data_IF_874002462608
#
_entry.id   IF_874002462608
#
_cell.length_a   1.000
_cell.length_b   1.000
_cell.length_c   1.000
_cell.angle_alpha   90.00
_cell.angle_beta   90.00
_cell.angle_gamma   90.00
#
_symmetry.space_group_name_H-M   'P 1'
#
loop_
_entity.id
_entity.type
_entity.pdbx_description
1 polymer ?
#
# COMPACT_ATOMS: atom_id res chain seq x y z
N UNK A 1 -8.77 0.09 15.38
CA UNK A 1 -8.49 1.06 16.17
C UNK A 1 -8.92 2.28 14.91
N UNK A 2 -9.79 3.07 15.29
CA UNK A 2 -10.68 4.37 14.29
C UNK A 2 -10.36 5.59 15.61
N UNK A 3 -9.87 6.14 14.29
CA UNK A 3 -9.25 8.09 14.86
C UNK A 3 -10.14 8.93 13.88
N UNK A 4 -10.68 9.80 14.53
CA UNK A 4 -10.55 11.16 13.34
C UNK A 4 -10.12 11.95 13.38
N UNK A 5 -10.05 12.39 11.92
CA UNK A 5 -8.94 13.44 11.87
C UNK A 5 -9.58 14.68 10.21
N UNK A 6 -9.17 15.83 10.81
CA UNK A 6 -9.66 16.94 9.79
C UNK A 6 -8.66 16.96 8.82
N UNK A 7 -9.26 17.47 7.74
CA UNK A 7 -8.85 17.43 6.53
C UNK A 7 -8.53 19.23 6.61
N UNK A 8 -7.37 19.70 6.50
CA UNK A 8 -6.53 20.84 6.26
C UNK A 8 -6.10 21.60 5.38
N UNK A 9 -6.26 22.46 4.83
CA UNK A 9 -5.28 23.49 3.56
C UNK A 9 -4.05 23.46 3.52
N UNK A 10 -3.55 23.22 2.72
CA UNK A 10 -1.80 22.90 2.35
C UNK A 10 -1.30 23.33 1.24
N UNK A 11 -1.23 24.75 1.10
CA UNK A 11 -1.37 25.70 -0.28
C UNK A 11 -1.99 25.12 -0.82
N UNK A 12 -1.68 24.51 -2.16
CA UNK A 12 -3.05 24.14 -2.79
C UNK A 12 -3.39 23.06 -2.84
N UNK A 13 -3.50 22.30 -2.27
CA UNK A 13 -4.50 20.79 -1.81
C UNK A 13 -4.34 21.05 -0.28
N UNK A 14 -5.15 19.77 -0.15
CA UNK A 14 -5.54 19.39 1.15
C UNK A 14 -5.14 18.02 1.91
N UNK A 15 -4.83 18.13 2.88
CA UNK A 15 -4.42 16.85 3.85
C UNK A 15 -4.43 16.62 5.08
N UNK A 16 -4.31 15.52 5.92
CA UNK A 16 -4.85 15.07 7.13
C UNK A 16 -3.77 14.94 7.99
N UNK A 17 -3.28 14.92 8.96
CA UNK A 17 -2.51 14.40 10.08
C UNK A 17 -2.55 12.95 10.20
N UNK A 18 -1.61 12.14 9.88
CA UNK A 18 -1.74 10.40 11.02
C UNK A 18 -1.29 10.27 11.55
N UNK A 19 -2.32 9.73 13.07
CA UNK A 19 -1.57 9.41 14.17
C UNK A 19 -0.05 8.24 13.87
N UNK A 20 0.91 8.74 15.17
CA UNK A 20 1.91 8.26 14.57
C UNK A 20 2.22 7.30 15.27
N UNK A 21 1.24 6.25 16.20
CA UNK A 21 0.45 4.82 16.33
C UNK A 21 0.36 4.16 15.01
N UNK A 22 -0.54 4.71 14.27
CA UNK A 22 -0.71 4.18 12.59
C UNK A 22 0.56 4.15 11.66
N UNK A 23 1.52 5.00 11.80
CA UNK A 23 2.48 4.82 10.82
C UNK A 23 3.78 3.80 11.12
N UNK A 24 3.83 4.18 12.61
CA UNK A 24 4.69 2.60 13.14
C UNK A 24 4.72 1.02 12.69
N UNK A 25 2.82 1.20 13.18
CA UNK A 25 2.20 -0.40 12.56
C UNK A 25 2.29 -0.76 11.40
N UNK A 26 2.43 0.47 10.34
CA UNK A 26 2.43 0.28 8.99
C UNK A 26 4.00 0.57 8.30
N UNK A 27 4.93 0.82 9.15
CA UNK A 27 6.46 1.08 8.92
C UNK A 27 6.71 1.90 8.02
N UNK A 28 5.68 3.54 7.72
CA UNK A 28 5.91 4.46 6.78
C UNK A 28 6.39 5.60 8.24
N UNK A 29 7.85 5.79 7.10
CA UNK A 29 8.13 7.20 7.71
C UNK A 29 7.73 8.39 6.41
N UNK A 30 8.45 9.29 7.58
CA UNK A 30 8.66 10.78 6.56
C UNK A 30 9.28 10.43 4.88
N UNK A 31 8.97 11.07 4.04
CA UNK A 31 9.75 10.70 2.76
C UNK A 31 8.98 9.76 1.92
N UNK A 32 8.14 8.79 2.81
CA UNK A 32 7.73 7.35 2.27
C UNK A 32 6.55 7.55 1.30
N UNK A 33 6.82 6.77 -0.36
CA UNK A 33 5.29 7.30 -0.98
C UNK A 33 4.51 6.06 -0.61
N UNK A 34 3.00 6.43 -0.98
CA UNK A 34 1.55 5.95 -0.11
C UNK A 34 0.70 6.86 -1.06
N UNK A 35 0.03 5.76 -1.68
CA UNK A 35 -0.97 5.26 -2.51
C UNK A 35 -2.61 5.89 -1.78
N UNK A 36 -3.34 6.29 -2.46
CA UNK A 36 -4.36 6.47 -2.29
C UNK A 36 -5.56 5.77 -3.42
N UNK A 37 -6.34 5.37 -3.12
CA UNK A 37 -7.28 4.51 -4.27
C UNK A 37 -8.47 4.94 -3.78
N UNK A 38 -9.54 5.16 -4.79
CA UNK A 38 -10.67 5.67 -4.87
C UNK A 38 -11.57 3.68 -4.47
N UNK A 39 -12.69 3.71 -3.60
CA UNK A 39 -13.28 2.49 -3.43
C UNK A 39 -14.43 2.80 -3.29
N UNK A 40 -15.53 1.92 -3.34
CA UNK A 40 -16.56 1.99 -2.93
C UNK A 40 -17.29 2.43 -1.91
N UNK A 41 -16.23 2.11 -0.93
CA UNK A 41 -16.26 2.32 0.55
C UNK A 41 -15.78 4.04 1.04
N UNK A 42 -14.90 4.24 0.29
CA UNK A 42 -14.33 5.87 0.40
C UNK A 42 -12.75 5.25 -0.43
N UNK A 43 -11.67 6.35 0.50
CA UNK A 43 -10.74 6.22 0.45
C UNK A 43 -9.62 5.51 0.68
N UNK A 44 -8.84 4.21 0.28
CA UNK A 44 -8.34 3.49 1.25
C UNK A 44 -6.84 4.70 0.85
N UNK A 45 -6.32 4.38 2.04
CA UNK A 45 -4.88 4.90 2.41
C UNK A 45 -3.60 3.36 2.65
N UNK A 46 -2.50 3.04 1.60
CA UNK A 46 -2.42 2.46 1.41
C UNK A 46 -0.15 2.57 1.38
N UNK A 47 0.50 1.93 1.97
CA UNK A 47 2.30 1.70 1.40
C UNK A 47 2.27 0.97 0.06
N UNK A 48 1.09 0.29 -0.53
CA UNK A 48 1.06 -1.00 -1.68
C UNK A 48 0.91 -0.06 -2.46
N UNK A 49 1.54 -0.55 -4.15
CA UNK A 49 1.05 -0.22 -5.36
C UNK A 49 -0.06 -1.05 -5.97
N UNK A 50 -1.00 -0.40 -6.35
CA UNK A 50 -1.81 -1.73 -7.18
C UNK A 50 -1.30 -2.34 -8.80
N UNK A 51 -0.06 -1.67 -9.35
CA UNK A 51 0.12 -2.71 -10.38
C UNK A 51 1.12 -4.09 -9.52
N UNK A 52 1.41 -4.06 -8.32
CA UNK A 52 2.02 -4.79 -7.84
C UNK A 52 0.86 -6.07 -7.22
N UNK A 53 -0.47 -5.56 -7.24
CA UNK A 53 -1.41 -6.18 -6.57
C UNK A 53 -1.94 -7.70 -7.54
N UNK A 54 -2.35 -6.84 -9.29
CA UNK A 54 -2.43 -7.69 -10.17
C UNK A 54 -1.20 -8.30 -10.71
N UNK A 55 0.17 -8.20 -10.28
CA UNK A 55 1.33 -8.72 -10.67
C UNK A 55 1.64 -9.63 -9.79
N UNK A 56 1.31 -9.55 -8.59
CA UNK A 56 1.36 -10.53 -7.58
C UNK A 56 0.35 -11.74 -7.86
N UNK A 57 -0.40 -11.52 -8.36
CA UNK A 57 -1.76 -12.66 -8.25
C UNK A 57 -1.39 -13.01 -9.54
N UNK A 58 -0.82 -12.82 -10.76
CA UNK A 58 -0.16 -13.31 -12.11
C UNK A 58 0.81 -14.22 -11.39
N UNK A 59 2.01 -13.75 -10.54
CA UNK A 59 3.43 -14.86 -10.15
C UNK A 59 2.72 -15.71 -9.72
N UNK A 60 2.02 -15.42 -8.45
CA UNK A 60 1.41 -16.83 -7.65
C UNK A 60 1.20 -17.82 -8.34
N UNK A 61 -0.06 -17.48 -9.65
CA UNK A 61 -0.42 -18.36 -10.37
C UNK A 61 0.52 -18.94 -11.18
N UNK A 62 1.91 -18.50 -11.64
CA UNK A 62 2.82 -18.90 -12.58
C UNK A 62 4.41 -19.89 -11.65
N UNK A 63 4.08 -19.35 -10.47
CA UNK A 63 4.91 -20.08 -9.17
C UNK A 63 4.56 -21.08 -9.10
N UNK A 64 3.02 -21.39 -8.74
CA UNK A 64 2.76 -22.33 -8.60
C UNK A 64 2.44 -23.68 -9.51
N UNK A 65 2.53 -23.23 -10.83
CA UNK A 65 2.78 -23.63 -12.23
C UNK A 65 4.17 -24.37 -12.35
N UNK A 66 4.83 -23.55 -11.98
CA UNK A 66 6.85 -23.97 -12.26
C UNK A 66 7.31 -23.97 -11.09
N UNK A 67 6.78 -24.14 -9.81
CA UNK A 67 7.50 -24.62 -8.79
C UNK A 67 9.88 -25.35 -9.26
N UNK A 68 9.44 -25.94 -9.80
CA UNK A 68 11.32 -26.54 -9.77
C UNK A 68 11.69 -25.61 -10.45
N UNK A 69 11.44 -24.98 -11.51
CA UNK A 69 12.60 -23.79 -12.55
C UNK A 69 12.05 -22.86 -11.49
N UNK A 70 11.20 -22.40 -10.24
CA UNK A 70 11.94 -21.41 -10.11
C UNK A 70 12.79 -21.44 -8.88
N UNK A 71 12.79 -21.92 -8.35
CA UNK A 71 13.42 -22.64 -7.01
C UNK A 71 14.94 -23.16 -7.50
N UNK A 72 15.12 -23.16 -8.97
CA UNK A 72 16.45 -23.24 -9.29
C UNK A 72 17.23 -22.09 -9.97
N UNK A 73 16.20 -21.10 -10.16
CA UNK A 73 16.74 -19.72 -10.71
C UNK A 73 16.49 -18.77 -8.91
N UNK A 74 16.36 -18.86 -8.05
CA UNK A 74 16.53 -18.62 -6.76
C UNK A 74 17.84 -18.87 -6.39
N UNK A 75 18.73 -19.75 -6.75
CA UNK A 75 20.27 -20.11 -6.65
C UNK A 75 21.50 -19.25 -7.02
#
# INVERSE_FOLDING_TARGET
MIEESIILAVGNSSGTTLPKAMLERYRIAEGDRVFLFETAAGVLFTPYDATFAEAMRLYDEGARQYRNAMRELAR
#
